data_IF_356754015660
#
_entry.id   IF_356754015660
#
_cell.length_a   1.000
_cell.length_b   1.000
_cell.length_c   1.000
_cell.angle_alpha   90.00
_cell.angle_beta   90.00
_cell.angle_gamma   90.00
#
_symmetry.space_group_name_H-M   'P 1'
#
loop_
_entity.id
_entity.type
_entity.pdbx_description
1 polymer ?
#
# COMPACT_ATOMS: atom_id res chain seq x y z
N UNK A 1 14.35 16.46 7.66
CA UNK A 1 14.70 15.84 6.51
C UNK A 1 13.56 14.77 5.82
N UNK A 2 12.68 14.72 5.32
CA UNK A 2 11.15 13.80 4.60
C UNK A 2 12.32 12.53 4.52
N UNK A 3 11.81 11.46 5.42
CA UNK A 3 12.37 10.43 4.89
C UNK A 3 11.79 9.62 3.75
N UNK A 4 12.49 9.97 2.83
CA UNK A 4 12.06 9.64 0.94
C UNK A 4 10.70 8.47 1.26
N UNK A 5 11.62 7.29 1.65
CA UNK A 5 11.16 5.63 2.00
C UNK A 5 9.60 5.94 2.68
N UNK A 6 9.62 6.79 3.50
CA UNK A 6 8.21 6.45 4.48
C UNK A 6 7.04 6.74 3.92
N UNK A 7 5.89 5.95 3.73
CA UNK A 7 4.71 6.56 3.21
C UNK A 7 3.72 6.02 4.48
N UNK A 8 2.83 6.80 4.06
CA UNK A 8 1.68 6.59 5.24
C UNK A 8 0.31 5.95 4.83
N UNK A 9 0.21 5.09 5.25
CA UNK A 9 -0.53 4.18 4.66
C UNK A 9 -2.11 3.50 5.55
N UNK A 10 -3.32 2.90 4.96
CA UNK A 10 -4.15 2.61 6.13
C UNK A 10 -3.57 1.68 7.40
N UNK A 11 -3.63 1.83 7.98
CA UNK A 11 -3.44 1.11 9.53
C UNK A 11 -4.53 -0.53 9.61
N UNK A 12 -5.64 -0.49 9.08
CA UNK A 12 -6.20 -1.81 8.97
C UNK A 12 -7.31 -1.19 8.29
N UNK A 13 -8.21 -2.24 7.48
CA UNK A 13 -9.63 -1.85 6.89
C UNK A 13 -10.58 -1.38 7.51
N UNK A 14 -10.92 -0.07 6.86
CA UNK A 14 -11.71 0.74 7.22
C UNK A 14 -12.88 1.53 6.80
N UNK A 15 -13.91 1.57 7.25
CA UNK A 15 -15.33 1.37 7.08
C UNK A 15 -15.62 2.72 7.18
N UNK A 16 -17.27 2.89 6.21
CA UNK A 16 -17.85 4.53 6.19
C UNK A 16 -19.35 4.06 5.64
N UNK A 17 -20.06 4.79 6.16
CA UNK A 17 -21.89 4.64 5.57
C UNK A 17 -21.91 6.28 5.32
N UNK A 18 -23.07 6.23 4.71
CA UNK A 18 -23.36 7.99 4.10
C UNK A 18 -25.27 7.22 3.75
N UNK A 19 -25.74 8.15 4.26
CA UNK A 19 -27.29 7.65 3.94
C UNK A 19 -27.75 9.47 3.35
N UNK A 20 -28.39 9.67 2.00
CA UNK A 20 -28.65 10.39 1.60
C UNK A 20 -29.91 10.40 0.64
N UNK A 21 -30.96 10.67 0.89
CA UNK A 21 -32.19 10.80 0.38
C UNK A 21 -32.60 9.48 0.14
N UNK A 22 -32.72 8.57 1.06
CA UNK A 22 -33.21 7.10 0.96
C UNK A 22 -31.89 5.91 0.67
N UNK A 23 -30.93 6.49 -0.53
CA UNK A 23 -29.73 5.75 -1.00
C UNK A 23 -28.78 5.54 0.23
N UNK A 24 -28.07 4.40 0.09
CA UNK A 24 -27.54 4.01 1.18
C UNK A 24 -25.60 3.82 0.32
N UNK A 25 -24.81 4.06 1.16
CA UNK A 25 -23.57 4.48 0.41
C UNK A 25 -22.49 3.64 1.53
N UNK A 26 -21.72 2.79 1.44
CA UNK A 26 -20.92 1.66 2.24
C UNK A 26 -19.63 2.35 1.54
N UNK A 27 -18.61 2.23 2.30
CA UNK A 27 -17.26 2.86 1.73
C UNK A 27 -16.59 1.60 2.81
N UNK A 28 -15.82 1.03 1.81
CA UNK A 28 -14.51 0.06 2.40
C UNK A 28 -12.80 0.51 1.75
N UNK A 29 -12.09 1.01 3.13
CA UNK A 29 -11.07 0.95 2.96
C UNK A 29 -9.79 -0.03 3.01
N UNK A 30 -9.12 -0.04 2.21
CA UNK A 30 -7.75 -1.15 2.40
C UNK A 30 -6.57 -1.26 2.03
N UNK A 31 -5.79 -1.61 2.87
CA UNK A 31 -4.04 -1.19 2.37
C UNK A 31 -4.22 -2.30 0.98
N UNK A 32 -3.26 -1.59 0.16
CA UNK A 32 -2.90 -2.71 -1.34
C UNK A 32 -1.48 -2.07 -1.70
N UNK A 33 -1.22 -3.31 -1.99
CA UNK A 33 0.47 -2.91 -2.14
C UNK A 33 0.64 -2.99 -3.56
N UNK A 34 -0.18 -3.79 -4.87
CA UNK A 34 -0.11 -3.83 -6.41
C UNK A 34 -1.23 -3.34 -6.64
N UNK A 35 -1.65 -3.41 -8.17
CA UNK A 35 -3.12 -3.64 -8.73
C UNK A 35 -3.79 -4.46 -8.46
N UNK A 36 -3.28 -5.97 -8.55
CA UNK A 36 -3.83 -7.28 -8.34
C UNK A 36 -4.73 -6.91 -6.78
N UNK A 37 -3.97 -6.52 -6.17
CA UNK A 37 -4.71 -6.49 -4.78
C UNK A 37 -5.53 -5.82 -4.56
N UNK A 38 -5.44 -4.50 -5.15
CA UNK A 38 -6.69 -3.48 -5.30
C UNK A 38 -7.93 -3.95 -6.15
N UNK A 39 -7.77 -4.71 -7.06
CA UNK A 39 -8.48 -5.62 -7.84
C UNK A 39 -9.00 -7.14 -7.48
N UNK A 40 -8.64 -7.47 -6.72
CA UNK A 40 -9.14 -8.59 -5.33
C UNK A 40 -10.07 -7.99 -4.42
N UNK A 41 -10.07 -6.77 -3.88
CA UNK A 41 -10.60 -6.27 -3.21
C UNK A 41 -12.03 -5.97 -3.58
N UNK A 42 -11.61 -4.69 -4.61
CA UNK A 42 -13.03 -4.66 -5.66
C UNK A 42 -13.71 -6.13 -6.02
N UNK A 43 -13.34 -6.86 -6.40
CA UNK A 43 -13.78 -8.09 -6.98
C UNK A 43 -14.66 -8.85 -5.49
N UNK A 44 -14.11 -8.66 -4.15
CA UNK A 44 -14.75 -9.31 -2.96
C UNK A 44 -15.69 -8.53 -2.39
N UNK A 45 -15.50 -7.28 -2.54
CA UNK A 45 -16.97 -6.22 -2.32
C UNK A 45 -18.19 -6.30 -3.26
N UNK A 46 -17.80 -6.58 -4.78
CA UNK A 46 -19.15 -7.03 -5.58
C UNK A 46 -19.65 -8.24 -5.34
N UNK A 47 -18.82 -9.45 -4.67
CA UNK A 47 -19.13 -10.35 -4.11
C UNK A 47 -19.79 -10.60 -3.28
N UNK A 48 -19.49 -9.34 -2.45
CA UNK A 48 -20.09 -9.49 -0.63
C UNK A 48 -21.66 -8.95 -0.92
N UNK A 49 -21.29 -8.05 -1.65
CA UNK A 49 -23.00 -7.01 -2.20
C UNK A 49 -23.45 -7.16 -3.21
N UNK A 50 -23.74 -8.27 -4.17
CA UNK A 50 -24.19 -8.49 -5.10
C UNK A 50 -25.21 -7.78 -5.45
N UNK A 51 -26.15 -7.63 -4.86
CA UNK A 51 -27.64 -7.12 -4.63
C UNK A 51 -27.42 -5.63 -4.56
N UNK A 52 -25.75 -4.94 -4.44
CA UNK A 52 -25.72 -3.55 -5.10
C UNK A 52 -25.91 -3.17 -6.16
N UNK A 53 -26.28 -1.78 -6.16
CA UNK A 53 -26.71 -0.67 -7.50
C UNK A 53 -25.63 -0.91 -8.23
N UNK A 54 -24.24 -0.26 -7.33
CA UNK A 54 -22.85 -0.07 -7.87
C UNK A 54 -21.91 0.10 -6.91
N UNK A 55 -20.85 -0.46 -7.47
CA UNK A 55 -19.67 -0.67 -6.48
C UNK A 55 -18.52 0.46 -6.87
N UNK A 56 -18.20 1.07 -7.15
CA UNK A 56 -17.42 2.60 -7.57
C UNK A 56 -16.42 2.58 -7.01
N UNK A 57 -15.27 2.92 -6.96
CA UNK A 57 -13.89 2.21 -6.38
C UNK A 57 -13.14 3.74 -7.34
N UNK A 58 -11.72 3.88 -6.46
CA UNK A 58 -10.83 4.45 -6.66
C UNK A 58 -9.49 3.89 -5.92
N UNK A 59 -7.88 3.59 -6.49
CA UNK A 59 -7.19 3.31 -5.89
C UNK A 59 -5.81 4.36 -6.11
N UNK A 60 -4.78 4.49 -5.20
CA UNK A 60 -4.12 5.20 -5.45
C UNK A 60 -2.36 4.26 -4.54
N UNK A 61 -1.33 3.60 -5.98
CA UNK A 61 -0.21 2.70 -5.13
C UNK A 61 1.13 3.42 -5.34
N UNK A 62 1.61 3.21 -4.66
CA UNK A 62 3.03 3.92 -4.75
C UNK A 62 3.06 5.10 -4.04
N UNK A 63 4.49 5.75 -4.23
CA UNK A 63 4.63 7.68 -3.80
C UNK A 63 4.20 8.19 -4.73
N UNK A 64 4.24 9.64 -3.95
CA UNK A 64 3.77 10.62 -4.48
C UNK A 64 4.36 10.90 -6.22
N UNK A 65 5.49 10.78 -6.55
CA UNK A 65 6.22 10.88 -7.27
C UNK A 65 5.65 9.73 -8.80
N UNK A 66 5.21 8.70 -8.22
CA UNK A 66 5.62 7.29 -9.39
C UNK A 66 3.90 6.92 -8.70
N UNK A 67 3.11 7.25 -7.86
CA UNK A 67 1.88 6.76 -7.91
C UNK A 67 1.09 6.54 -9.12
N UNK A 68 1.01 4.77 -9.07
CA UNK A 68 -0.29 4.20 -10.13
C UNK A 68 -1.66 4.86 -9.44
N UNK A 69 -2.73 5.19 -10.33
CA UNK A 69 -4.23 5.80 -9.89
C UNK A 69 -5.06 5.28 -10.92
N UNK A 70 -5.85 5.01 -10.51
CA UNK A 70 -7.30 4.06 -11.15
C UNK A 70 -8.83 4.55 -10.77
N UNK A 71 -9.44 5.08 -11.24
CA UNK A 71 -10.72 5.37 -10.57
C UNK A 71 -11.69 4.88 -11.37
N UNK A 72 -13.11 4.22 -11.20
CA UNK A 72 -13.65 3.75 -11.70
C UNK A 72 -15.25 4.37 -11.14
N UNK A 73 -16.36 4.85 -12.08
CA UNK A 73 -17.34 5.11 -11.79
C UNK A 73 -18.86 4.12 -11.48
N UNK A 74 -18.42 2.77 -12.18
CA UNK A 74 -18.88 1.30 -12.06
C UNK A 74 -20.39 1.60 -12.01
N UNK A 75 -20.88 2.60 -13.86
CA UNK A 75 -22.13 2.51 -14.45
C UNK A 75 -22.71 3.90 -13.53
N UNK A 76 -22.15 4.58 -12.80
CA UNK A 76 -22.78 5.82 -12.10
C UNK A 76 -22.69 7.03 -13.51
N UNK A 77 -23.15 8.05 -13.45
CA UNK A 77 -23.08 9.03 -14.18
C UNK A 77 -21.57 9.70 -14.31
N UNK A 78 -20.79 9.53 -15.44
CA UNK A 78 -19.50 10.31 -15.50
C UNK A 78 -18.64 11.01 -14.97
N UNK A 79 -18.20 10.77 -13.40
CA UNK A 79 -16.92 11.90 -12.48
C UNK A 79 -17.63 11.76 -11.32
N UNK A 80 -18.72 11.08 -11.21
CA UNK A 80 -20.07 11.38 -9.98
C UNK A 80 -19.60 10.52 -9.07
N UNK A 81 -18.49 9.34 -9.30
CA UNK A 81 -18.27 8.60 -7.95
C UNK A 81 -16.98 8.32 -8.05
N UNK A 82 -15.83 8.17 -9.02
CA UNK A 82 -14.76 7.88 -8.78
C UNK A 82 -13.59 8.48 -8.78
N UNK A 83 -13.73 9.66 -8.99
CA UNK A 83 -13.11 10.95 -9.06
C UNK A 83 -13.36 11.46 -7.92
N UNK A 84 -14.17 11.84 -7.04
CA UNK A 84 -14.85 11.67 -5.60
C UNK A 84 -13.93 11.07 -4.43
N UNK A 85 -13.82 9.90 -4.95
CA UNK A 85 -13.66 8.71 -3.89
C UNK A 85 -11.90 8.81 -4.27
N UNK A 86 -11.19 8.80 -5.47
CA UNK A 86 -9.85 9.61 -5.61
C UNK A 86 -9.41 10.67 -5.16
N UNK A 87 -10.03 11.87 -4.88
CA UNK A 87 -9.62 13.14 -4.58
C UNK A 87 -10.15 13.11 -2.70
N UNK A 88 -10.51 12.06 -2.48
CA UNK A 88 -10.74 11.64 -0.80
C UNK A 88 -9.37 11.23 -0.53
N UNK A 89 -9.00 10.25 -1.50
CA UNK A 89 -7.50 9.51 -1.63
C UNK A 89 -6.52 10.62 -1.56
N UNK A 90 -6.32 11.65 -2.22
CA UNK A 90 -5.36 12.65 -2.54
C UNK A 90 -5.63 13.42 -1.36
N UNK A 91 -6.60 13.84 -1.07
CA UNK A 91 -6.84 14.68 0.33
C UNK A 91 -6.21 13.77 2.12
N UNK A 92 -6.32 12.63 2.00
CA UNK A 92 -5.86 12.44 3.10
C UNK A 92 -4.38 11.97 3.24
N UNK A 93 -3.73 11.98 2.30
CA UNK A 93 -2.43 11.63 2.09
C UNK A 93 -1.65 10.17 2.30
N UNK A 94 -2.91 9.24 1.91
CA UNK A 94 -2.82 8.11 2.18
C UNK A 94 -1.43 7.41 0.83
N UNK A 95 -0.45 6.69 0.53
CA UNK A 95 -0.24 5.76 0.01
C UNK A 95 -0.83 4.34 0.23
N UNK A 96 -0.64 3.80 -1.03
CA UNK A 96 -0.68 2.36 -0.73
C UNK A 96 -2.23 2.10 -0.38
N UNK A 97 -3.30 2.52 -0.82
CA UNK A 97 -4.66 2.50 -0.73
C UNK A 97 -5.90 2.33 -2.07
N UNK A 98 -6.95 1.26 -1.65
CA UNK A 98 -7.78 1.55 -1.97
C UNK A 98 -9.06 1.71 -1.92
N UNK A 99 -10.51 2.08 -1.88
CA UNK A 99 -11.57 2.53 -1.30
C UNK A 99 -12.49 1.86 -2.35
N UNK A 100 -13.60 1.62 -1.96
CA UNK A 100 -14.65 1.06 -2.59
C UNK A 100 -15.68 1.54 -2.09
N UNK A 101 -16.76 2.02 -2.72
CA UNK A 101 -17.91 2.30 -2.37
C UNK A 101 -19.12 1.89 -2.87
N UNK A 102 -19.91 1.22 -2.29
CA UNK A 102 -21.01 -0.01 -2.63
C UNK A 102 -22.32 0.69 -2.51
N UNK A 103 -22.97 1.39 -3.62
CA UNK A 103 -24.43 1.51 -3.40
C UNK A 103 -25.50 1.10 -3.45
N UNK A 104 -26.74 1.19 -2.69
CA UNK A 104 -28.05 0.93 -2.65
C UNK A 104 -28.79 2.26 -2.94
N UNK A 105 -29.47 2.22 -4.23
CA UNK A 105 -30.10 3.27 -4.68
C UNK A 105 -31.33 3.23 -3.66
N UNK A 106 -32.09 4.77 -3.24
CA UNK A 106 -33.46 4.48 -2.46
C UNK A 106 -34.72 5.29 -3.22
N UNK A 107 -34.52 5.23 -4.52
CA UNK A 107 -35.83 5.49 -4.93
C UNK A 107 -35.98 7.14 -5.70
N UNK A 108 -34.84 7.95 -5.06
CA UNK A 108 -34.83 9.30 -5.05
C UNK A 108 -33.87 9.81 -6.17
N UNK A 109 -33.69 10.12 -7.05
CA UNK A 109 -32.38 10.45 -7.75
C UNK A 109 -31.57 12.07 -7.13
N UNK A 110 -30.03 11.38 -6.62
CA UNK A 110 -29.72 12.59 -5.75
C UNK A 110 -28.68 13.94 -6.75
N UNK A 111 -29.16 13.42 -8.23
CA UNK A 111 -28.55 14.39 -9.18
C UNK A 111 -26.73 14.53 -9.10
N UNK A 112 -25.99 15.18 -10.25
CA UNK A 112 -24.57 14.55 -10.02
C UNK A 112 -24.23 15.48 -9.24
N UNK A 113 -24.30 16.43 -8.63
CA UNK A 113 -23.89 16.99 -7.04
C UNK A 113 -23.90 16.14 -5.59
N UNK A 114 -25.17 15.81 -5.92
CA UNK A 114 -25.58 14.47 -4.36
C UNK A 114 -25.02 13.49 -4.39
N UNK A 115 -24.43 12.97 -5.61
CA UNK A 115 -23.67 11.93 -5.86
C UNK A 115 -22.07 12.60 -5.69
N UNK A 116 -21.74 12.86 -6.33
CA UNK A 116 -20.34 13.47 -6.05
C UNK A 116 -20.41 13.95 -4.36
N UNK A 117 -20.84 14.26 -3.20
CA UNK A 117 -20.82 14.78 -2.28
C UNK A 117 -20.80 13.36 -1.35
N UNK A 118 -21.61 12.60 -2.09
CA UNK A 118 -22.39 11.21 -1.05
C UNK A 118 -20.90 10.41 -1.07
N UNK A 119 -20.66 10.19 -2.24
CA UNK A 119 -19.23 9.03 -2.61
C UNK A 119 -17.62 9.83 -1.72
N UNK A 120 -18.04 11.35 -1.99
CA UNK A 120 -16.36 11.58 -1.73
C UNK A 120 -16.56 11.48 0.46
N UNK A 121 -17.98 11.87 0.57
CA UNK A 121 -18.08 11.59 2.30
C UNK A 121 -18.21 10.37 2.58
N UNK A 122 -18.35 9.18 2.01
CA UNK A 122 -18.56 7.95 2.35
C UNK A 122 -17.11 7.49 2.23
N UNK A 123 -16.14 7.58 1.22
CA UNK A 123 -14.52 7.37 1.46
C UNK A 123 -13.83 7.86 2.41
N UNK A 124 -13.83 9.52 2.68
CA UNK A 124 -13.62 9.90 3.25
C UNK A 124 -13.75 9.41 5.22
N UNK A 125 -15.05 9.03 5.70
CA UNK A 125 -15.55 7.83 6.88
C UNK A 125 -14.57 6.88 7.00
N UNK A 126 -14.32 5.80 5.39
CA UNK A 126 -13.81 4.94 5.61
C UNK A 126 -12.20 5.65 5.97
N UNK A 127 -11.76 5.85 5.17
CA UNK A 127 -10.57 6.57 5.42
C UNK A 127 -9.60 7.14 6.84
N UNK A 128 -10.98 7.64 7.44
CA UNK A 128 -10.38 8.28 8.70
C UNK A 128 -10.65 6.43 9.85
N UNK A 129 -11.81 5.90 9.61
CA UNK A 129 -11.67 4.58 10.40
C UNK A 129 -11.04 4.31 10.28
N UNK A 130 -10.16 3.66 8.90
CA UNK A 130 -9.05 3.12 8.79
C UNK A 130 -7.95 3.55 9.40
N UNK A 131 -8.01 4.47 9.86
CA UNK A 131 -6.78 5.23 10.65
C UNK A 131 -4.95 5.18 9.21
N UNK A 132 -4.36 5.26 10.05
CA UNK A 132 -3.04 5.51 9.21
C UNK A 132 -2.31 5.14 10.03
N UNK A 133 -0.69 4.39 9.57
CA UNK A 133 0.57 3.71 10.35
C UNK A 133 1.37 4.40 8.96
N UNK A 134 3.05 4.31 9.16
CA UNK A 134 3.82 4.54 8.71
C UNK A 134 4.61 3.11 7.99
N UNK A 135 4.75 2.87 6.97
CA UNK A 135 5.54 2.13 6.51
C UNK A 135 6.52 2.66 5.48
N UNK A 136 8.00 1.94 5.58
CA UNK A 136 8.83 2.22 4.69
C UNK A 136 9.83 1.19 3.57
N UNK A 137 9.36 2.06 2.25
CA UNK A 137 9.89 1.40 1.32
C UNK A 137 11.59 0.69 1.33
N UNK A 138 11.65 -0.63 1.50
CA UNK A 138 12.35 -1.51 1.60
C UNK A 138 12.66 -2.42 0.17
N UNK A 139 14.36 -2.66 0.12
CA UNK A 139 15.09 -3.30 -1.18
C UNK A 139 15.04 -4.50 -0.20
N UNK A 140 15.46 -5.80 -0.51
CA UNK A 140 16.30 -6.77 -0.17
C UNK A 140 17.70 -7.19 -1.13
N UNK A 141 18.32 -7.49 -0.27
CA UNK A 141 19.71 -7.20 -0.47
C UNK A 141 20.40 -8.48 -0.51
N UNK A 142 21.22 -9.13 -1.01
CA UNK A 142 22.17 -10.28 -1.17
C UNK A 142 23.36 -10.28 -1.17
N UNK A 143 23.74 -10.21 -0.07
CA UNK A 143 25.47 -10.10 0.37
C UNK A 143 26.25 -11.95 0.43
N UNK A 144 27.15 -12.20 -0.38
CA UNK A 144 27.96 -13.41 -0.35
C UNK A 144 29.37 -13.00 0.13
N UNK A 145 29.99 -13.46 1.18
CA UNK A 145 31.61 -12.80 1.62
C UNK A 145 32.00 -14.26 1.78
N UNK A 146 33.29 -13.99 1.69
CA UNK A 146 34.31 -14.81 2.95
C UNK A 146 33.77 -14.76 4.24
N UNK A 147 34.11 -15.94 4.83
CA UNK A 147 34.21 -15.96 6.61
C UNK A 147 34.38 -14.71 7.57
N UNK A 148 35.50 -14.47 7.24
CA UNK A 148 36.32 -12.90 7.55
C UNK A 148 35.63 -11.82 7.24
N UNK A 149 34.82 -11.78 6.31
CA UNK A 149 34.42 -10.64 5.66
C UNK A 149 33.10 -10.42 6.59
N UNK A 150 32.28 -11.39 7.20
CA UNK A 150 30.88 -11.59 7.74
C UNK A 150 30.40 -10.51 9.14
N UNK A 151 31.86 -10.31 9.59
CA UNK A 151 31.59 -8.95 10.53
C UNK A 151 31.80 -7.92 9.71
N UNK A 152 32.41 -7.27 8.81
CA UNK A 152 32.03 -6.07 8.02
C UNK A 152 30.72 -5.72 7.81
N UNK A 153 30.37 -6.55 7.53
CA UNK A 153 28.87 -6.44 6.99
C UNK A 153 27.58 -6.46 8.15
N UNK A 154 28.09 -6.93 9.38
CA UNK A 154 27.12 -6.98 10.48
C UNK A 154 27.62 -5.48 11.12
N UNK A 155 28.90 -4.72 11.16
CA UNK A 155 29.10 -3.32 11.22
C UNK A 155 28.31 -2.55 10.57
N UNK A 156 27.81 -2.42 9.17
CA UNK A 156 27.01 -1.64 8.65
C UNK A 156 25.45 -2.03 9.22
N UNK A 157 24.98 -2.85 9.34
CA UNK A 157 23.51 -2.89 10.26
C UNK A 157 23.46 -1.31 11.20
N UNK A 158 22.69 -0.94 10.56
CA UNK A 158 21.87 0.36 11.13
C UNK A 158 19.91 -0.10 11.44
N UNK A 159 19.48 -0.56 12.43
CA UNK A 159 18.29 -0.72 12.14
C UNK A 159 17.58 0.66 13.13
N UNK A 160 16.50 0.34 12.54
CA UNK A 160 15.81 -0.57 11.39
C UNK A 160 16.01 0.07 9.91
N UNK A 161 17.16 0.52 9.46
CA UNK A 161 17.46 1.38 8.04
C UNK A 161 17.58 0.69 7.37
N UNK A 162 18.99 -0.18 8.32
CA UNK A 162 19.84 -2.05 7.69
C UNK A 162 19.42 -2.94 8.61
N UNK A 163 18.82 -3.55 8.18
CA UNK A 163 18.70 -5.00 9.30
C UNK A 163 19.00 -6.30 8.08
N UNK A 164 19.45 -7.27 8.81
CA UNK A 164 19.87 -8.70 8.68
C UNK A 164 18.10 -9.71 8.51
N UNK A 165 17.88 -9.93 7.79
CA UNK A 165 16.72 -10.89 7.66
C UNK A 165 16.57 -12.19 7.94
N UNK A 166 17.87 -12.53 7.20
CA UNK A 166 18.60 -14.17 7.05
C UNK A 166 19.72 -14.37 6.79
N UNK A 167 20.85 -15.17 7.26
CA UNK A 167 22.21 -15.41 7.12
C UNK A 167 21.90 -17.21 7.24
N UNK A 168 22.73 -17.91 5.83
CA UNK A 168 22.75 -19.06 5.62
C UNK A 168 24.46 -19.22 5.27
N UNK A 169 24.83 -20.61 5.19
CA UNK A 169 26.32 -20.68 4.95
C UNK A 169 26.61 -21.90 3.98
N UNK A 170 26.77 -21.41 2.44
CA UNK A 170 26.32 -22.35 1.40
C UNK A 170 27.82 -22.18 0.12
N UNK A 171 28.80 -22.38 0.32
CA UNK A 171 29.66 -22.83 1.29
C UNK A 171 30.21 -21.53 2.41
N UNK A 172 29.97 -20.63 2.01
CA UNK A 172 30.19 -19.21 2.06
C UNK A 172 29.10 -18.72 2.88
N UNK A 173 29.18 -17.90 3.91
CA UNK A 173 28.50 -16.76 4.27
C UNK A 173 27.56 -16.23 2.98
N UNK A 174 26.05 -16.29 3.41
CA UNK A 174 25.39 -15.32 2.76
C UNK A 174 24.19 -14.64 3.42
N UNK A 175 24.21 -13.42 3.39
CA UNK A 175 23.36 -12.23 4.41
C UNK A 175 22.56 -11.87 3.12
N UNK A 176 21.00 -12.31 3.79
CA UNK A 176 19.70 -11.18 3.04
C UNK A 176 19.55 -10.17 4.11
N UNK A 177 19.61 -8.74 3.47
CA UNK A 177 19.54 -7.46 4.02
C UNK A 177 18.34 -6.94 3.42
N UNK A 178 17.43 -6.43 4.51
CA UNK A 178 16.25 -5.58 4.21
C UNK A 178 17.05 -4.21 4.65
N UNK A 179 17.07 -3.47 3.60
CA UNK A 179 17.44 -2.30 3.50
C UNK A 179 16.54 -1.24 2.71
N UNK A 180 16.16 0.08 3.51
CA UNK A 180 15.50 1.50 3.61
C UNK A 180 15.86 1.75 1.54
N UNK A 181 15.59 2.09 0.88
CA UNK A 181 15.40 2.16 -0.29
C UNK A 181 16.79 3.53 -0.31
N UNK A 182 16.35 4.33 0.26
CA UNK A 182 17.10 6.19 0.48
C UNK A 182 18.78 5.61 1.01
N UNK A 183 18.96 4.35 1.50
CA UNK A 183 20.32 3.68 2.22
C UNK A 183 20.80 3.09 1.31
N UNK A 184 20.43 2.18 0.16
CA UNK A 184 20.73 1.19 -1.22
C UNK A 184 22.47 1.69 -1.11
N UNK A 185 21.78 2.81 -2.08
CA UNK A 185 23.24 3.63 -2.72
C UNK A 185 24.50 3.67 -1.65
N UNK A 186 24.25 4.12 -0.52
CA UNK A 186 24.75 4.27 0.80
C UNK A 186 26.09 2.58 0.79
N UNK A 187 25.03 2.23 1.42
CA UNK A 187 25.37 0.73 1.72
C UNK A 187 26.20 -0.31 0.54
N UNK A 188 25.32 0.11 -1.18
CA UNK A 188 26.38 -0.45 -1.54
C UNK A 188 27.90 0.14 -1.95
N UNK A 189 27.98 1.31 -1.80
CA UNK A 189 29.18 2.10 -1.64
C UNK A 189 29.93 1.57 -1.04
N UNK A 190 29.66 1.20 0.19
CA UNK A 190 30.21 0.83 2.16
C UNK A 190 30.91 -0.67 1.87
N UNK A 191 29.77 -1.64 1.01
CA UNK A 191 30.37 -3.00 0.43
C UNK A 191 31.24 -2.65 -0.17
N UNK A 192 31.15 -2.42 -1.56
CA UNK A 192 31.89 -1.87 -2.60
C UNK A 192 33.48 -1.23 -2.65
N UNK A 193 33.39 -0.63 -1.04
CA UNK A 193 35.03 0.31 -0.44
C UNK A 193 36.07 -1.36 0.75
N UNK A 194 34.77 -2.11 1.03
CA UNK A 194 35.23 -3.53 1.67
C UNK A 194 35.12 -4.60 0.50
N UNK A 195 35.01 -4.16 -0.32
CA UNK A 195 35.09 -5.51 -2.06
C UNK A 195 34.20 -6.57 -1.60
N UNK A 196 33.42 -5.79 -1.70
CA UNK A 196 32.18 -6.88 -1.21
C UNK A 196 30.86 -6.29 -2.73
N UNK A 197 30.20 -7.20 -2.95
CA UNK A 197 28.92 -7.14 -3.70
C UNK A 197 28.03 -7.14 -3.46
N UNK A 198 26.83 -6.40 -3.33
CA UNK A 198 25.11 -6.83 -3.47
C UNK A 198 24.51 -7.66 -4.44
N UNK A 199 23.88 -8.57 -4.35
CA UNK A 199 22.78 -8.42 -5.65
C UNK A 199 21.15 -8.27 -5.05
N UNK A 200 20.35 -8.38 -5.84
CA UNK A 200 18.87 -8.22 -5.73
C UNK A 200 18.57 -10.08 -5.42
N UNK A 201 18.31 -10.64 -4.64
CA UNK A 201 17.99 -11.88 -4.07
C UNK A 201 16.77 -12.82 -5.60
N UNK A 202 16.94 -13.31 -6.15
CA UNK A 202 16.12 -14.39 -7.00
C UNK A 202 14.63 -14.00 -6.48
N UNK A 203 14.16 -13.86 -7.27
CA UNK A 203 12.77 -13.38 -7.15
C UNK A 203 11.65 -14.85 -6.98
N UNK A 204 12.39 -15.74 -6.88
CA UNK A 204 11.87 -16.89 -6.37
C UNK A 204 11.38 -17.78 -5.25
N UNK A 205 11.95 -16.93 -3.75
CA UNK A 205 11.77 -17.47 -2.86
C UNK A 205 11.34 -16.51 -1.86
N UNK A 206 9.88 -16.63 -1.90
CA UNK A 206 9.06 -16.08 -1.18
C UNK A 206 8.83 -17.10 -0.04
N UNK A 207 9.62 -16.31 1.19
CA UNK A 207 9.68 -16.63 2.56
C UNK A 207 8.25 -16.08 3.18
N UNK A 208 7.46 -16.56 3.70
CA UNK A 208 6.29 -16.15 4.55
C UNK A 208 6.26 -15.90 5.28
N UNK A 209 6.98 -14.68 6.17
CA UNK A 209 7.15 -13.37 7.13
C UNK A 209 5.91 -13.25 7.23
N UNK A 210 5.31 -14.52 8.91
CA UNK A 210 4.09 -13.61 9.16
C UNK A 210 4.82 -13.29 10.62
N UNK A 211 5.02 -11.45 10.98
CA UNK A 211 5.31 -11.22 12.26
C UNK A 211 4.68 -10.56 12.51
N UNK A 212 3.46 -11.01 13.05
CA UNK A 212 3.01 -10.64 14.61
C UNK A 212 3.72 -10.39 15.74
N UNK A 213 4.38 -9.09 15.68
CA UNK A 213 4.85 -8.76 17.10
C UNK A 213 3.86 -8.17 18.13
N UNK A 214 3.72 -8.75 19.54
CA UNK A 214 3.03 -8.39 20.61
C UNK A 214 3.55 -6.99 21.09
#
# INVERSE_FOLDING_TARGET
VADGDARRVPAREGRGEVREKGSRFFAFAARVGRAADAEAFVARLEREHHDATHVAFAWKIGGESSAIRRASDAGEPAGTAGRPILAAIDRSGLADVAVAVVRHFGGTKLGTGGLVRAYRSAAERALADGGSTVVYHVVRLRVRCPFDRAAVIRRLLDPPAVRLVAERFEPDPVLDLEVRASRVEELKAALAAARLEASEPDSGAEVGGSGAGR
#
